data_IF_689635565638
#
_entry.id   IF_689635565638
#
_cell.length_a   1.000
_cell.length_b   1.000
_cell.length_c   1.000
_cell.angle_alpha   90.00
_cell.angle_beta   90.00
_cell.angle_gamma   90.00
#
_symmetry.space_group_name_H-M   'P 1'
#
loop_
_entity.id
_entity.type
_entity.pdbx_description
1 polymer ?
#
# COMPACT_ATOMS: atom_id res chain seq x y z
N UNK A 1 62.30 -7.13 14.44
CA UNK A 1 62.87 -6.19 14.47
C UNK A 1 61.28 -5.60 14.48
N UNK A 2 60.94 -4.62 15.59
CA UNK A 2 59.46 -3.95 16.06
C UNK A 2 59.14 -2.97 14.92
N UNK A 3 57.71 -3.06 14.80
CA UNK A 3 57.32 -1.85 13.41
C UNK A 3 57.83 -0.27 14.14
N UNK A 4 57.64 -0.25 15.46
CA UNK A 4 58.21 0.99 15.68
C UNK A 4 59.60 1.19 15.68
N UNK A 5 60.50 -0.01 15.62
CA UNK A 5 62.25 0.92 15.48
C UNK A 5 62.06 1.07 13.73
N UNK A 6 61.07 0.75 12.93
CA UNK A 6 61.19 1.28 11.28
C UNK A 6 60.46 2.88 11.03
N UNK A 7 59.59 2.93 11.99
CA UNK A 7 58.62 4.21 11.96
C UNK A 7 59.57 5.26 12.44
N UNK A 8 60.28 5.09 13.56
CA UNK A 8 61.00 5.45 14.46
C UNK A 8 61.90 7.06 13.34
N UNK A 9 62.41 8.12 13.53
CA UNK A 9 63.08 8.60 12.66
C UNK A 9 64.40 8.51 13.78
N UNK A 10 65.46 8.92 12.78
CA UNK A 10 66.64 8.76 13.54
C UNK A 10 67.10 9.61 14.31
N UNK A 11 66.15 10.92 14.13
CA UNK A 11 66.68 11.97 15.56
C UNK A 11 66.28 12.22 16.31
N UNK A 12 65.08 10.73 16.59
CA UNK A 12 64.13 10.68 17.36
C UNK A 12 64.81 10.71 19.16
N UNK A 13 66.04 10.16 19.22
CA UNK A 13 66.75 10.30 20.27
C UNK A 13 67.81 11.18 20.42
N UNK A 14 68.06 11.66 19.41
CA UNK A 14 68.96 12.56 19.06
C UNK A 14 69.31 13.86 20.43
N UNK A 15 70.08 14.14 21.39
CA UNK A 15 70.44 15.01 22.50
C UNK A 15 71.34 16.26 21.82
N UNK A 16 71.07 16.99 21.57
CA UNK A 16 72.01 18.54 21.32
C UNK A 16 72.93 18.52 22.20
N UNK A 17 74.45 17.85 22.44
CA UNK A 17 74.94 18.19 23.86
C UNK A 17 75.58 19.47 23.85
N UNK A 18 75.78 20.29 22.64
CA UNK A 18 76.47 21.59 22.09
C UNK A 18 75.70 22.65 22.14
N UNK A 19 74.47 22.91 22.36
CA UNK A 19 73.24 23.63 22.28
C UNK A 19 72.80 24.92 23.71
N UNK A 20 74.10 24.85 24.61
CA UNK A 20 74.34 25.84 25.06
C UNK A 20 72.64 26.25 26.01
N UNK A 21 72.59 28.13 25.98
CA UNK A 21 71.45 28.36 26.96
C UNK A 21 70.27 28.14 25.81
N UNK A 22 70.30 27.83 24.85
CA UNK A 22 69.16 27.94 23.70
C UNK A 22 68.95 26.17 23.03
N UNK A 23 68.95 25.23 24.34
CA UNK A 23 68.35 23.98 23.92
C UNK A 23 67.10 24.08 23.97
N UNK A 24 66.54 24.44 24.31
CA UNK A 24 64.79 24.45 23.73
C UNK A 24 64.27 24.70 22.46
N UNK A 25 65.22 25.51 21.45
CA UNK A 25 65.22 25.47 20.00
C UNK A 25 64.73 24.06 18.85
N UNK A 26 66.05 23.54 19.91
CA UNK A 26 66.11 22.27 18.92
C UNK A 26 65.83 20.58 18.98
N UNK A 27 63.96 20.93 19.51
CA UNK A 27 63.67 19.90 19.94
C UNK A 27 63.16 18.88 18.53
N UNK A 28 63.84 18.68 17.69
CA UNK A 28 63.38 17.99 16.74
C UNK A 28 61.83 16.87 16.75
N UNK A 29 62.48 16.37 18.30
CA UNK A 29 60.67 15.50 18.52
C UNK A 29 59.75 16.10 18.38
N UNK A 30 59.68 17.40 18.80
CA UNK A 30 58.69 18.22 19.35
C UNK A 30 58.12 18.67 17.50
N UNK A 31 59.23 19.26 16.73
CA UNK A 31 59.00 19.41 15.68
C UNK A 31 58.11 18.66 14.49
N UNK A 32 59.12 17.27 14.57
CA UNK A 32 58.24 15.88 13.90
C UNK A 32 57.25 15.58 14.37
N UNK A 33 56.92 15.48 15.72
CA UNK A 33 54.95 15.38 16.52
C UNK A 33 54.23 16.60 15.84
N UNK A 34 54.85 17.84 15.72
CA UNK A 34 53.36 18.60 14.96
C UNK A 34 53.96 18.83 13.86
N UNK A 35 54.78 18.87 12.95
CA UNK A 35 54.53 18.51 11.49
C UNK A 35 53.53 17.07 11.33
N UNK A 36 53.70 15.98 11.75
CA UNK A 36 53.04 14.60 11.47
C UNK A 36 51.47 14.91 12.00
N UNK A 37 51.28 15.42 13.42
CA UNK A 37 49.76 16.12 13.88
C UNK A 37 49.14 17.10 12.66
N UNK A 38 50.05 17.86 12.05
CA UNK A 38 49.15 18.79 11.00
C UNK A 38 49.16 18.08 9.85
N UNK A 39 50.22 17.56 9.39
CA UNK A 39 50.24 16.71 8.13
C UNK A 39 48.58 15.84 8.18
N UNK A 40 48.51 14.80 9.44
CA UNK A 40 47.37 14.03 9.53
C UNK A 40 46.19 14.69 9.61
N UNK A 41 45.72 16.16 10.66
CA UNK A 41 45.07 16.67 10.90
C UNK A 41 44.45 17.60 9.31
N UNK A 42 45.04 18.04 8.21
CA UNK A 42 44.81 18.26 7.16
C UNK A 42 44.16 17.24 6.07
N UNK A 43 44.71 16.08 6.51
CA UNK A 43 44.49 15.03 5.69
C UNK A 43 42.94 14.47 6.34
N UNK A 44 42.95 14.47 7.18
CA UNK A 44 41.43 13.64 7.99
C UNK A 44 40.27 14.79 8.08
N UNK A 45 40.51 15.75 8.85
CA UNK A 45 39.54 16.72 9.14
C UNK A 45 38.54 17.15 7.90
N UNK A 46 39.01 16.98 6.69
CA UNK A 46 38.09 17.36 5.28
C UNK A 46 37.40 16.03 5.16
N UNK A 47 38.02 15.00 5.02
CA UNK A 47 37.59 13.39 5.00
C UNK A 47 36.46 13.19 5.63
N UNK A 48 36.52 13.57 7.14
CA UNK A 48 35.36 13.23 8.52
C UNK A 48 34.37 13.99 8.38
N UNK A 49 34.57 15.44 7.95
CA UNK A 49 33.75 16.66 7.81
C UNK A 49 32.30 16.57 6.46
N UNK A 50 33.24 15.51 4.88
CA UNK A 50 32.51 15.23 4.19
C UNK A 50 31.62 13.86 4.22
N UNK A 51 32.29 13.29 5.34
CA UNK A 51 31.35 11.62 5.53
C UNK A 51 30.45 11.74 6.45
N UNK A 52 30.53 13.24 7.13
CA UNK A 52 29.60 13.28 8.48
C UNK A 52 28.48 14.11 7.54
N UNK A 53 28.84 14.81 6.49
CA UNK A 53 27.41 15.53 5.89
C UNK A 53 26.87 14.61 5.20
N UNK A 54 27.41 13.87 4.45
CA UNK A 54 27.35 13.16 3.64
C UNK A 54 26.24 11.67 4.05
N UNK A 55 26.79 11.22 5.24
CA UNK A 55 25.67 10.88 5.72
C UNK A 55 24.45 11.30 6.14
N UNK A 56 24.02 12.22 6.80
CA UNK A 56 23.28 13.30 7.28
C UNK A 56 22.65 13.18 6.33
N UNK A 57 23.22 13.92 5.00
CA UNK A 57 22.04 14.08 3.50
C UNK A 57 21.69 12.92 2.85
N UNK A 58 22.68 12.17 3.15
CA UNK A 58 21.74 9.93 2.49
C UNK A 58 21.49 9.64 3.10
N UNK A 59 21.02 9.69 4.50
CA UNK A 59 19.89 9.00 5.52
C UNK A 59 18.82 9.85 4.96
N UNK A 60 18.49 10.98 5.23
CA UNK A 60 17.41 12.65 4.81
C UNK A 60 16.61 11.59 3.22
N UNK A 61 17.68 11.63 2.19
CA UNK A 61 17.59 11.13 0.95
C UNK A 61 16.85 9.78 0.65
N UNK A 62 17.59 9.06 1.61
CA UNK A 62 16.72 7.47 1.51
C UNK A 62 15.44 7.62 2.14
N UNK A 63 15.55 8.22 3.74
CA UNK A 63 13.85 8.26 3.84
C UNK A 63 12.92 8.95 3.40
N UNK A 64 13.11 9.76 2.66
CA UNK A 64 12.61 10.57 1.56
C UNK A 64 11.65 9.81 0.42
N UNK A 65 12.67 8.96 -0.14
CA UNK A 65 12.79 8.78 -1.00
C UNK A 65 12.12 6.90 -0.95
N UNK A 66 12.08 6.55 0.44
CA UNK A 66 11.24 5.15 0.28
C UNK A 66 9.52 5.86 0.87
N UNK A 67 9.25 6.87 1.62
CA UNK A 67 8.29 7.35 2.14
C UNK A 67 7.24 7.79 1.11
N UNK A 68 8.09 8.39 -0.42
CA UNK A 68 7.33 9.11 -1.27
C UNK A 68 7.11 7.61 -2.18
N UNK A 69 7.57 6.81 -2.36
CA UNK A 69 7.60 5.42 -3.21
C UNK A 69 6.63 4.97 -2.72
N UNK A 70 6.57 4.59 -1.55
CA UNK A 70 5.64 3.69 -0.27
C UNK A 70 4.12 4.46 -0.83
N UNK A 71 4.15 6.05 -0.73
CA UNK A 71 3.06 6.54 -0.92
C UNK A 71 2.50 6.88 -2.08
N UNK A 72 3.38 6.71 -3.05
CA UNK A 72 3.03 6.44 -4.41
C UNK A 72 2.15 4.78 -4.79
N UNK A 73 3.17 4.00 -4.53
CA UNK A 73 2.32 2.86 -4.24
C UNK A 73 1.02 2.72 -3.75
N UNK A 74 0.96 2.97 -2.82
CA UNK A 74 -0.71 3.08 -2.01
C UNK A 74 -1.46 3.83 -2.74
N UNK A 75 -0.99 5.07 -3.01
CA UNK A 75 -1.95 6.18 -3.83
C UNK A 75 -2.67 5.32 -5.01
N UNK A 76 -1.65 4.88 -6.12
CA UNK A 76 -2.13 4.27 -7.45
C UNK A 76 -2.49 3.04 -6.90
N UNK A 77 -2.54 1.92 -5.95
CA UNK A 77 -3.03 1.14 -5.86
C UNK A 77 -4.91 1.19 -5.04
N UNK A 78 -4.79 2.59 -4.56
CA UNK A 78 -6.06 2.76 -4.02
C UNK A 78 -6.52 3.10 -4.94
N UNK A 79 -6.31 4.15 -6.23
CA UNK A 79 -6.64 4.41 -7.40
C UNK A 79 -7.35 3.47 -7.97
N UNK A 80 -6.46 2.10 -8.48
CA UNK A 80 -7.13 1.03 -9.45
C UNK A 80 -8.21 0.10 -8.79
N UNK A 81 -8.03 0.30 -7.09
CA UNK A 81 -9.12 -0.33 -6.62
C UNK A 81 -10.38 0.61 -6.35
N UNK A 82 -10.20 1.54 -6.27
CA UNK A 82 -11.60 2.13 -6.26
C UNK A 82 -12.25 2.71 -7.95
N UNK A 83 -11.18 2.49 -9.15
CA UNK A 83 -11.52 2.91 -10.18
C UNK A 83 -12.82 1.07 -10.76
N UNK A 84 -11.92 0.17 -10.18
CA UNK A 84 -12.38 -1.29 -10.28
C UNK A 84 -13.64 -1.20 -9.60
N UNK A 85 -13.82 -0.78 -8.74
CA UNK A 85 -15.41 -0.93 -7.87
C UNK A 85 -16.59 0.03 -8.39
N UNK A 86 -15.84 1.43 -8.76
CA UNK A 86 -16.90 2.37 -9.30
C UNK A 86 -17.38 1.79 -10.66
N UNK A 87 -16.34 1.15 -11.44
CA UNK A 87 -17.02 0.91 -12.79
C UNK A 87 -18.16 -0.06 -12.36
N UNK A 88 -17.80 -1.80 -11.45
CA UNK A 88 -19.13 -2.52 -11.88
C UNK A 88 -19.81 -1.95 -10.82
N UNK A 89 -19.55 -1.20 -9.79
CA UNK A 89 -20.88 -0.24 -9.13
C UNK A 89 -21.53 0.31 -10.30
N UNK A 90 -21.11 1.09 -11.34
CA UNK A 90 -21.81 1.91 -11.90
C UNK A 90 -22.51 0.80 -13.08
N UNK A 91 -21.94 -0.30 -13.68
CA UNK A 91 -22.26 -1.77 -14.63
C UNK A 91 -24.01 -1.98 -13.35
N UNK A 92 -23.75 -1.80 -12.17
CA UNK A 92 -24.80 -2.73 -11.58
C UNK A 92 -25.98 -1.83 -11.72
N UNK A 93 -25.10 -0.54 -11.28
CA UNK A 93 -26.52 0.35 -11.18
C UNK A 93 -27.24 0.84 -12.71
N UNK A 94 -26.50 0.70 -13.72
CA UNK A 94 -27.16 0.33 -14.79
C UNK A 94 -28.25 -0.43 -14.92
N UNK A 95 -28.01 -2.10 -14.83
CA UNK A 95 -28.81 -3.17 -14.53
C UNK A 95 -29.52 -2.74 -14.23
N UNK A 96 -29.74 -2.06 -12.81
CA UNK A 96 -30.76 -1.72 -11.93
C UNK A 96 -32.09 -1.12 -13.05
N UNK A 97 -31.70 0.10 -13.64
CA UNK A 97 -32.51 0.73 -13.92
C UNK A 97 -33.02 0.59 -15.30
N UNK A 98 -32.36 0.01 -16.12
CA UNK A 98 -32.86 -0.76 -17.36
C UNK A 98 -33.56 -1.93 -17.15
N UNK A 99 -33.95 -2.90 -16.10
CA UNK A 99 -34.77 -3.98 -15.99
C UNK A 99 -35.69 -3.73 -14.82
N UNK A 100 -36.92 -4.42 -15.27
CA UNK A 100 -38.12 -4.49 -14.21
C UNK A 100 -37.57 -5.53 -12.96
N UNK A 101 -38.17 -5.42 -12.11
CA UNK A 101 -38.23 -6.53 -11.05
C UNK A 101 -38.26 -7.75 -11.45
N UNK A 102 -39.70 -7.91 -12.68
CA UNK A 102 -40.23 -9.16 -12.75
C UNK A 102 -38.88 -10.24 -13.83
N UNK A 103 -38.34 -8.97 -14.31
CA UNK A 103 -37.12 -9.72 -15.22
C UNK A 103 -35.89 -9.77 -15.05
N UNK A 104 -35.69 -9.12 -13.89
CA UNK A 104 -34.64 -9.82 -12.83
C UNK A 104 -34.88 -11.21 -12.16
N UNK A 105 -35.82 -11.22 -11.41
CA UNK A 105 -36.40 -12.55 -11.05
C UNK A 105 -36.72 -13.35 -12.13
N UNK A 106 -36.31 -13.85 -12.86
CA UNK A 106 -36.75 -14.52 -14.22
C UNK A 106 -35.06 -15.16 -14.34
N UNK A 107 -34.68 -16.39 -13.74
CA UNK A 107 -33.37 -17.01 -13.50
C UNK A 107 -32.28 -17.27 -14.86
N UNK A 108 -33.28 -17.16 -16.49
CA UNK A 108 -32.86 -17.08 -17.95
C UNK A 108 -32.08 -15.39 -18.01
N UNK A 109 -33.25 -15.06 -17.63
CA UNK A 109 -32.47 -12.98 -18.09
C UNK A 109 -31.43 -13.07 -16.81
N UNK A 110 -31.44 -13.32 -15.83
CA UNK A 110 -30.74 -12.95 -14.68
C UNK A 110 -28.91 -13.46 -15.21
N UNK A 111 -29.51 -14.94 -15.54
CA UNK A 111 -27.73 -15.33 -15.89
C UNK A 111 -27.74 -14.79 -17.29
N UNK A 112 -28.23 -14.28 -17.78
CA UNK A 112 -27.74 -13.90 -19.21
C UNK A 112 -27.02 -12.40 -19.18
N UNK A 113 -27.68 -11.65 -18.10
CA UNK A 113 -27.09 -10.57 -16.87
C UNK A 113 -25.60 -10.55 -16.84
N UNK A 114 -25.56 -11.82 -15.75
CA UNK A 114 -24.55 -12.05 -15.21
C UNK A 114 -23.38 -12.58 -16.49
N UNK A 115 -23.49 -13.15 -17.30
CA UNK A 115 -22.56 -13.50 -18.45
C UNK A 115 -22.27 -12.05 -18.54
N UNK A 116 -22.96 -11.25 -19.07
CA UNK A 116 -22.72 -10.06 -20.13
C UNK A 116 -21.63 -8.87 -19.46
N UNK A 117 -21.89 -9.11 -17.42
CA UNK A 117 -20.95 -8.54 -16.79
C UNK A 117 -20.17 -9.67 -16.31
N UNK A 118 -19.59 -10.25 -16.41
CA UNK A 118 -18.56 -11.26 -17.02
C UNK A 118 -17.87 -11.27 -17.51
N UNK A 119 -18.02 -10.85 -19.56
CA UNK A 119 -17.85 -10.52 -20.44
C UNK A 119 -17.38 -9.03 -20.53
N UNK A 120 -17.61 -8.43 -20.11
CA UNK A 120 -17.49 -6.97 -20.21
C UNK A 120 -16.69 -6.11 -19.45
N UNK A 121 -17.07 -6.13 -18.07
CA UNK A 121 -16.36 -5.72 -17.14
C UNK A 121 -15.50 -6.63 -16.43
N UNK A 122 -15.95 -8.42 -16.19
CA UNK A 122 -14.99 -9.15 -15.61
C UNK A 122 -15.20 -8.77 -13.51
N UNK A 123 -14.57 -9.84 -13.18
CA UNK A 123 -14.68 -9.47 -11.23
C UNK A 123 -15.77 -10.03 -11.29
N UNK A 124 -17.21 -10.31 -11.90
CA UNK A 124 -18.35 -10.39 -11.40
C UNK A 124 -18.44 -12.11 -10.82
N UNK A 125 -18.80 -12.73 -9.72
CA UNK A 125 -18.84 -14.26 -9.57
C UNK A 125 -19.89 -14.52 -9.76
N UNK A 126 -21.02 -13.41 -8.82
CA UNK A 126 -22.94 -13.89 -8.71
C UNK A 126 -23.31 -12.26 -8.98
N UNK A 127 -24.63 -12.35 -8.55
CA UNK A 127 -25.17 -11.73 -8.52
C UNK A 127 -26.58 -12.41 -8.29
N UNK A 128 -27.82 -11.35 -7.28
CA UNK A 128 -28.73 -11.61 -6.56
C UNK A 128 -29.99 -10.87 -6.40
N UNK A 129 -31.24 -10.90 -6.66
CA UNK A 129 -32.09 -9.85 -6.51
C UNK A 129 -33.23 -9.97 -5.11
N UNK A 130 -32.81 -9.12 -4.31
CA UNK A 130 -33.32 -9.28 -2.78
C UNK A 130 -34.56 -8.31 -2.90
N UNK A 131 -35.34 -8.88 -1.93
CA UNK A 131 -36.64 -8.03 -2.17
C UNK A 131 -36.35 -7.09 -0.77
N UNK A 132 -37.50 -6.11 -0.03
CA UNK A 132 -37.65 -5.20 0.53
C UNK A 132 -37.42 -6.10 2.20
N UNK A 133 -37.93 -7.13 2.15
CA UNK A 133 -37.86 -7.93 3.55
C UNK A 133 -36.71 -8.64 3.56
N UNK A 134 -35.47 -8.47 2.78
CA UNK A 134 -34.18 -9.07 3.21
C UNK A 134 -34.21 -10.28 2.32
N UNK A 135 -35.44 -11.31 1.90
CA UNK A 135 -34.97 -12.90 1.11
C UNK A 135 -34.00 -12.33 -0.37
N UNK A 136 -33.50 -12.84 -0.65
CA UNK A 136 -33.16 -13.66 -2.04
C UNK A 136 -33.91 -14.28 -3.31
N UNK A 137 -34.50 -13.42 -3.88
CA UNK A 137 -35.84 -14.09 -4.81
C UNK A 137 -35.60 -15.16 -6.11
N UNK A 138 -34.18 -14.16 -6.64
CA UNK A 138 -33.22 -15.10 -7.61
C UNK A 138 -31.87 -14.93 -7.59
N UNK A 139 -31.40 -16.02 -8.26
CA UNK A 139 -29.76 -15.77 -8.24
C UNK A 139 -29.54 -16.52 -9.12
N UNK A 140 -28.39 -15.65 -9.63
CA UNK A 140 -27.17 -16.80 -10.76
C UNK A 140 -25.82 -16.70 -10.38
N UNK A 141 -25.04 -17.80 -9.82
CA UNK A 141 -24.10 -18.11 -9.64
C UNK A 141 -23.15 -19.38 -9.63
N UNK A 142 -22.52 -20.11 -8.65
CA UNK A 142 -22.22 -21.16 -8.56
C UNK A 142 -22.87 -21.52 -7.19
N UNK A 143 -23.32 -20.65 -6.43
CA UNK A 143 -23.97 -21.22 -4.93
C UNK A 143 -25.22 -21.33 -4.94
N UNK A 144 -25.64 -22.13 -3.66
CA UNK A 144 -27.41 -22.25 -3.94
C UNK A 144 -27.44 -21.35 -2.68
N UNK A 145 -27.50 -19.77 -3.11
CA UNK A 145 -28.22 -18.89 -2.13
C UNK A 145 -29.88 -18.53 -2.26
N UNK A 146 -30.70 -18.84 -3.25
CA UNK A 146 -32.06 -18.43 -3.25
C UNK A 146 -32.72 -18.72 -2.12
N UNK A 147 -33.75 -18.02 -1.59
CA UNK A 147 -34.25 -18.15 -0.31
C UNK A 147 -33.56 -17.36 0.97
N UNK A 148 -32.47 -17.42 0.83
CA UNK A 148 -31.54 -16.89 1.85
C UNK A 148 -32.01 -15.74 2.08
N UNK A 149 -31.95 -15.25 3.64
CA UNK A 149 -32.49 -14.04 4.00
C UNK A 149 -31.11 -13.23 4.76
N UNK A 150 -30.98 -12.24 3.77
CA UNK A 150 -29.99 -11.11 4.63
C UNK A 150 -30.33 -9.96 5.15
N UNK A 151 -31.64 -9.66 5.84
CA UNK A 151 -31.55 -8.24 6.41
C UNK A 151 -31.04 -8.35 7.55
N UNK A 152 -30.37 -8.95 8.28
CA UNK A 152 -29.23 -8.72 9.48
C UNK A 152 -28.15 -8.59 8.85
N UNK A 153 -27.64 -8.69 7.44
CA UNK A 153 -26.34 -8.12 7.03
C UNK A 153 -26.37 -6.01 7.55
N UNK A 154 -24.73 -6.00 7.76
CA UNK A 154 -24.61 -5.25 7.71
C UNK A 154 -25.11 -4.36 6.42
N UNK A 155 -24.38 -4.50 5.15
CA UNK A 155 -24.42 -3.76 4.22
C UNK A 155 -25.75 -3.73 3.46
N UNK A 156 -26.67 -5.11 3.83
CA UNK A 156 -28.48 -4.93 3.39
C UNK A 156 -28.63 -3.69 4.48
N UNK A 157 -28.61 -3.19 5.69
CA UNK A 157 -28.57 -1.89 6.23
C UNK A 157 -28.70 -1.09 5.79
N UNK A 158 -27.28 -0.40 5.39
CA UNK A 158 -26.46 0.56 4.28
C UNK A 158 -26.91 0.67 3.36
N UNK A 159 -27.14 -0.41 2.23
CA UNK A 159 -27.96 -0.18 0.85
C UNK A 159 -29.33 0.10 1.14
N UNK A 160 -30.70 0.07 2.06
CA UNK A 160 -31.53 0.31 2.40
C UNK A 160 -31.71 1.73 2.43
N UNK A 161 -30.34 2.26 3.68
CA UNK A 161 -30.69 3.50 3.71
C UNK A 161 -29.63 4.50 2.54
N UNK A 162 -28.71 4.16 2.04
CA UNK A 162 -27.69 4.98 1.26
C UNK A 162 -28.63 4.81 -0.55
N UNK A 163 -29.13 3.54 -0.46
CA UNK A 163 -29.59 3.81 -1.74
C UNK A 163 -28.42 2.64 -2.47
N UNK A 164 -26.87 2.71 -2.25
CA UNK A 164 -25.72 1.76 -2.61
C UNK A 164 -24.92 1.27 -1.55
N UNK A 165 -24.29 0.24 -1.58
CA UNK A 165 -23.54 -0.27 -0.22
C UNK A 165 -22.21 -0.84 -1.29
N UNK A 166 -21.12 -0.67 -0.95
CA UNK A 166 -19.60 -1.60 -1.57
C UNK A 166 -19.35 -2.09 0.46
N UNK A 167 -19.29 -3.13 0.30
CA UNK A 167 -18.85 -3.79 2.14
C UNK A 167 -17.51 -4.28 1.76
N UNK A 168 -16.47 -4.08 3.18
CA UNK A 168 -15.64 -4.63 3.15
C UNK A 168 -15.16 -6.19 2.90
N UNK A 169 -14.33 -6.66 2.96
CA UNK A 169 -14.27 -8.25 2.78
C UNK A 169 -14.90 -9.20 3.97
N UNK A 170 -15.37 -10.11 3.78
CA UNK A 170 -16.29 -10.95 4.80
C UNK A 170 -16.63 -12.01 4.09
N UNK A 171 -17.00 -13.23 5.05
CA UNK A 171 -17.15 -14.86 4.67
C UNK A 171 -18.41 -14.32 3.86
N UNK A 172 -20.06 -14.08 4.73
CA UNK A 172 -20.97 -14.22 4.63
C UNK A 172 -21.48 -15.67 4.41
N UNK A 173 -22.27 -16.45 3.51
CA UNK A 173 -23.11 -17.16 3.32
C UNK A 173 -22.11 -18.10 2.49
N UNK A 174 -21.37 -17.65 1.96
CA UNK A 174 -20.19 -18.72 0.88
C UNK A 174 -19.35 -19.19 1.88
N UNK A 175 -19.09 -18.32 2.96
CA UNK A 175 -17.99 -19.12 3.79
C UNK A 175 -16.46 -18.71 2.95
N UNK A 176 -16.35 -17.83 2.17
CA UNK A 176 -15.27 -17.33 1.50
C UNK A 176 -15.33 -16.19 1.33
N UNK A 177 -13.76 -15.61 1.69
CA UNK A 177 -13.68 -14.10 1.77
C UNK A 177 -14.29 -13.35 0.38
N UNK A 178 -14.97 -12.33 0.24
CA UNK A 178 -15.34 -11.62 -0.88
C UNK A 178 -15.76 -9.98 -0.40
N UNK A 179 -16.08 -9.37 -1.35
CA UNK A 179 -17.06 -7.69 -1.24
C UNK A 179 -18.50 -8.35 -2.07
N UNK A 180 -18.56 -7.45 -1.42
CA UNK A 180 -20.47 -7.11 -2.51
C UNK A 180 -20.53 -5.88 -2.66
N UNK A 181 -21.10 -5.60 -4.12
CA UNK A 181 -21.78 -3.88 -4.22
C UNK A 181 -23.20 -4.73 -4.34
N UNK A 182 -23.52 -3.35 -3.25
CA UNK A 182 -25.28 -3.91 -3.25
C UNK A 182 -26.01 -2.61 -4.27
N UNK A 183 -27.12 -2.61 -5.00
CA UNK A 183 -27.95 -1.59 -5.11
C UNK A 183 -29.36 -1.43 -5.13
N UNK A 184 -29.83 -0.65 -4.97
CA UNK A 184 -31.32 -0.44 -4.32
C UNK A 184 -31.74 -0.10 -5.32
N UNK A 185 -32.67 -0.36 -5.79
CA UNK A 185 -33.93 0.18 -6.76
C UNK A 185 -35.40 0.81 -5.83
N UNK A 186 -36.59 1.71 -6.34
CA UNK A 186 -37.21 1.98 -5.64
C UNK A 186 -38.36 1.16 -6.57
N UNK A 187 -39.51 0.62 -6.11
CA UNK A 187 -40.60 0.08 -7.55
C UNK A 187 -41.80 0.67 -6.62
N UNK A 188 -41.79 1.24 -6.39
CA UNK A 188 -43.13 2.01 -5.25
C UNK A 188 -42.73 2.92 -3.98
N UNK A 189 -43.32 4.04 -3.60
CA UNK A 189 -43.20 5.01 -2.47
C UNK A 189 -42.49 3.78 -1.38
N UNK A 190 -43.42 2.70 -1.19
CA UNK A 190 -43.01 1.35 -0.25
C UNK A 190 -42.21 0.54 -0.42
N UNK A 191 -41.98 0.15 -1.63
CA UNK A 191 -41.78 -0.72 -2.14
C UNK A 191 -39.74 -0.98 -2.70
N UNK A 192 -39.00 -1.71 -2.78
CA UNK A 192 -37.72 -1.70 -3.02
C UNK A 192 -37.53 -3.12 -3.42
N UNK A 193 -36.22 -3.08 -4.65
CA UNK A 193 -35.85 -4.35 -4.52
C UNK A 193 -34.16 -4.10 -4.15
N UNK A 194 -33.17 -4.90 -4.38
CA UNK A 194 -31.84 -4.37 -4.42
C UNK A 194 -31.44 -5.43 -5.20
N UNK A 195 -30.42 -5.53 -6.20
CA UNK A 195 -29.50 -6.45 -7.16
C UNK A 195 -28.28 -6.13 -6.30
N UNK A 196 -28.07 -7.25 -5.84
CA UNK A 196 -26.65 -7.66 -5.07
C UNK A 196 -25.76 -8.20 -5.97
N UNK A 197 -24.26 -7.96 -6.34
CA UNK A 197 -23.39 -8.55 -7.20
C UNK A 197 -22.70 -8.87 -5.45
N UNK A 198 -21.71 -10.02 -6.07
CA UNK A 198 -20.57 -10.49 -5.25
C UNK A 198 -19.57 -10.27 -6.66
N UNK A 199 -18.40 -9.84 -6.18
CA UNK A 199 -16.91 -9.51 -6.85
C UNK A 199 -15.95 -10.55 -6.03
N UNK A 200 -15.19 -10.91 -7.48
CA UNK A 200 -13.95 -10.93 -6.82
C UNK A 200 -12.55 -10.60 -6.61
N UNK A 201 -12.31 -11.01 -5.10
CA UNK A 201 -11.25 -10.56 -4.84
C UNK A 201 -9.92 -10.96 -5.54
N UNK A 202 -9.81 -12.39 -6.05
CA UNK A 202 -8.53 -12.42 -6.37
C UNK A 202 -7.59 -11.60 -7.69
N UNK A 203 -8.76 -10.69 -8.36
CA UNK A 203 -8.92 -9.53 -9.29
C UNK A 203 -7.09 -8.69 -8.76
N UNK A 204 -7.37 -8.66 -7.03
CA UNK A 204 -6.75 -7.27 -6.59
C UNK A 204 -5.53 -8.52 -6.65
N UNK A 205 -4.63 -8.93 -6.42
CA UNK A 205 -3.93 -9.99 -6.22
C UNK A 205 -2.99 -10.49 -7.89
N UNK A 206 -3.56 -10.02 -9.11
CA UNK A 206 -2.83 -9.78 -10.16
C UNK A 206 -2.27 -8.18 -10.29
#
# INVERSE_FOLDING_TARGET
MSIIDIIKPKFWDYQDVAAGPHKHLFNFRRIWQLAVVLMSLVAIVPLVSITLIDYKVTQHAVETDFFLRTARLVSNTWRTVSFFLVERRSALDFVVKDNSYNSLCDSKRLYEILRHLKQGFGGFIDIGVIDSNGLQKAYAGPYNLEGINYRDQSWFKDVTNKGVNVSDVFMGFRRTPHIVIAVRHNLSKESFFILRATIDTDKFNE
#
